data_IF_517818765509
#
_entry.id   IF_517818765509
#
_cell.length_a   1.000
_cell.length_b   1.000
_cell.length_c   1.000
_cell.angle_alpha   90.00
_cell.angle_beta   90.00
_cell.angle_gamma   90.00
#
_symmetry.space_group_name_H-M   'P 1'
#
loop_
_entity.id
_entity.type
_entity.pdbx_description
1 polymer ?
#
# COMPACT_ATOMS: atom_id res chain seq x y z
N UNK A 1 11.26 -29.57 5.87
CA UNK A 1 12.04 -28.96 6.94
C UNK A 1 11.59 -27.03 6.88
N UNK A 2 11.13 -26.35 7.57
CA UNK A 2 10.19 -25.25 7.59
C UNK A 2 10.31 -24.23 6.80
N UNK A 3 9.38 -24.66 6.18
CA UNK A 3 9.17 -23.60 4.51
C UNK A 3 8.54 -21.84 5.09
N UNK A 4 9.08 -21.63 6.39
CA UNK A 4 9.28 -20.46 6.73
C UNK A 4 10.52 -19.90 6.88
N UNK A 5 10.10 -17.89 6.58
CA UNK A 5 11.71 -17.54 7.02
C UNK A 5 12.83 -17.52 8.18
N UNK A 6 13.53 -17.45 8.36
CA UNK A 6 14.18 -17.23 9.86
C UNK A 6 13.62 -15.94 10.26
N UNK A 7 13.46 -15.94 12.07
CA UNK A 7 12.76 -15.08 12.46
C UNK A 7 13.63 -13.43 12.54
N UNK A 8 15.03 -13.92 12.36
CA UNK A 8 16.35 -12.82 12.35
C UNK A 8 15.37 -12.05 11.08
N UNK A 9 15.49 -12.91 10.05
CA UNK A 9 15.19 -11.96 8.40
C UNK A 9 13.95 -11.86 8.55
N UNK A 10 13.06 -12.22 9.45
CA UNK A 10 11.41 -11.93 8.97
C UNK A 10 11.79 -10.34 9.14
N UNK A 11 12.39 -10.38 11.18
CA UNK A 11 12.57 -8.64 11.75
C UNK A 11 13.35 -7.63 10.67
N UNK A 12 14.09 -8.42 9.63
CA UNK A 12 15.13 -7.18 9.07
C UNK A 12 14.12 -6.97 7.45
N UNK A 13 12.77 -7.35 7.17
CA UNK A 13 12.07 -7.07 6.32
C UNK A 13 11.36 -5.48 6.89
N UNK A 14 11.02 -4.61 5.88
CA UNK A 14 10.15 -3.42 6.78
C UNK A 14 8.43 -3.84 6.72
N UNK A 15 7.73 -4.86 6.07
CA UNK A 15 6.58 -5.19 5.58
C UNK A 15 6.96 -7.32 5.97
N UNK A 16 7.04 -7.04 6.91
CA UNK A 16 7.06 -8.82 8.03
C UNK A 16 6.21 -9.48 8.09
N UNK A 17 4.98 -8.93 7.81
CA UNK A 17 3.55 -9.62 7.94
C UNK A 17 2.94 -10.01 6.58
N UNK A 18 3.61 -9.45 5.44
CA UNK A 18 3.67 -10.40 4.38
C UNK A 18 4.34 -11.47 4.33
N UNK A 19 5.63 -11.15 4.48
CA UNK A 19 6.58 -12.20 4.15
C UNK A 19 6.14 -13.57 5.55
N UNK A 20 5.69 -13.64 6.55
CA UNK A 20 5.90 -14.47 7.45
C UNK A 20 4.78 -15.62 7.13
N UNK A 21 4.55 -16.04 5.95
CA UNK A 21 4.03 -17.28 5.73
C UNK A 21 4.59 -18.21 4.48
N UNK A 22 4.41 -19.47 4.71
CA UNK A 22 5.05 -20.15 2.96
C UNK A 22 4.99 -19.52 1.93
N UNK A 23 6.30 -19.36 1.88
CA UNK A 23 6.52 -19.05 0.43
C UNK A 23 6.04 -19.57 -1.03
N UNK A 24 5.55 -20.76 -0.89
CA UNK A 24 4.38 -20.72 -1.77
C UNK A 24 3.36 -20.22 -2.06
N UNK A 25 3.13 -19.59 -1.05
CA UNK A 25 1.62 -18.60 -0.77
C UNK A 25 2.36 -16.97 -0.61
N UNK A 26 3.33 -16.63 -1.30
CA UNK A 26 3.78 -15.12 -1.30
C UNK A 26 3.38 -14.43 -2.54
N UNK A 27 2.61 -15.30 -3.74
CA UNK A 27 1.95 -15.13 -4.63
C UNK A 27 3.19 -13.87 -5.61
N UNK A 28 2.22 -13.11 -6.16
CA UNK A 28 3.12 -12.25 -7.41
C UNK A 28 3.29 -10.92 -7.08
N UNK A 29 3.49 -9.99 -8.04
CA UNK A 29 3.77 -8.89 -7.97
C UNK A 29 2.08 -8.09 -7.12
N UNK A 30 0.99 -8.29 -7.63
CA UNK A 30 -0.47 -7.65 -7.82
C UNK A 30 -0.84 -7.66 -6.33
N UNK A 31 -0.31 -9.46 -5.99
CA UNK A 31 -0.56 -9.72 -4.33
C UNK A 31 0.09 -8.66 -3.65
N UNK A 32 1.34 -8.55 -3.91
CA UNK A 32 2.07 -7.82 -2.92
C UNK A 32 1.31 -6.22 -2.80
N UNK A 33 1.03 -5.59 -4.18
CA UNK A 33 0.56 -4.68 -4.88
C UNK A 33 -0.87 -4.59 -3.66
N UNK A 34 -1.66 -5.15 -3.74
CA UNK A 34 -2.93 -5.11 -2.87
C UNK A 34 -2.27 -5.51 -1.49
N UNK A 35 -1.42 -5.62 -1.12
CA UNK A 35 -1.21 -5.95 0.66
C UNK A 35 -0.37 -4.61 1.05
N UNK A 36 0.26 -4.02 0.25
CA UNK A 36 1.01 -2.59 0.27
C UNK A 36 -0.41 -1.65 0.30
N UNK A 37 -1.15 -1.71 -0.40
CA UNK A 37 -1.81 -0.56 -0.77
C UNK A 37 -3.14 -0.51 0.97
N UNK A 38 -3.05 -1.64 1.41
CA UNK A 38 -4.05 -2.02 2.51
C UNK A 38 -2.99 -1.81 3.71
N UNK A 39 -1.86 -1.78 3.54
CA UNK A 39 -1.28 -1.45 4.74
C UNK A 39 -0.63 0.01 4.96
N UNK A 40 -0.50 0.97 3.51
CA UNK A 40 -0.09 2.10 3.53
C UNK A 40 -0.87 2.57 2.70
N UNK A 41 -2.01 3.36 3.33
CA UNK A 41 -3.23 4.26 2.42
C UNK A 41 -2.41 5.09 1.50
N UNK A 42 -2.93 5.26 0.29
CA UNK A 42 -1.85 6.34 -0.69
C UNK A 42 -0.97 6.15 -1.09
N UNK A 43 -0.04 5.38 -0.95
CA UNK A 43 1.28 5.27 -1.25
C UNK A 43 0.76 4.94 -2.67
N UNK A 44 1.59 5.34 -3.81
CA UNK A 44 2.31 5.68 -4.82
C UNK A 44 3.06 4.03 -5.67
N UNK A 45 2.65 3.24 -6.79
CA UNK A 45 3.39 2.42 -7.22
C UNK A 45 4.74 2.73 -7.42
N UNK A 46 5.36 3.61 -7.21
CA UNK A 46 6.66 3.92 -7.23
C UNK A 46 7.33 3.24 -6.35
N UNK A 47 6.86 3.99 -5.05
CA UNK A 47 7.41 3.58 -3.97
C UNK A 47 6.85 2.58 -3.48
N UNK A 48 5.95 1.42 -3.59
CA UNK A 48 5.68 0.38 -3.45
C UNK A 48 6.22 -0.76 -4.15
N UNK A 49 6.68 -0.53 -5.29
CA UNK A 49 7.30 -1.57 -6.65
C UNK A 49 9.27 -0.99 -5.86
N UNK A 50 9.14 0.07 -4.86
CA UNK A 50 10.71 0.44 -4.78
C UNK A 50 11.12 -0.27 -3.54
N UNK A 51 10.24 -0.64 -2.70
CA UNK A 51 10.22 -1.08 -1.43
C UNK A 51 9.89 -2.57 -1.93
N UNK A 52 9.52 -3.45 -2.43
CA UNK A 52 9.71 -4.97 -3.12
C UNK A 52 10.73 -5.32 -3.71
N UNK A 53 11.17 -4.45 -4.51
CA UNK A 53 12.51 -4.52 -5.02
C UNK A 53 13.77 -4.60 -4.29
N UNK A 54 13.53 -3.86 -2.85
CA UNK A 54 14.40 -3.70 -1.74
C UNK A 54 14.19 -4.62 -1.03
N UNK A 55 13.07 -5.09 -0.30
CA UNK A 55 13.00 -6.22 0.18
C UNK A 55 13.30 -7.85 -0.49
N UNK A 56 13.07 -8.13 -1.48
CA UNK A 56 13.73 -9.27 -2.98
C UNK A 56 15.05 -9.20 -2.73
N UNK A 57 15.71 -8.10 -2.62
CA UNK A 57 17.25 -7.83 -2.76
C UNK A 57 17.66 -8.38 -1.53
N UNK A 58 17.39 -8.27 -0.07
CA UNK A 58 17.64 -8.73 1.15
C UNK A 58 17.64 -10.32 0.93
N UNK A 59 16.34 -10.75 0.64
CA UNK A 59 15.32 -12.02 0.53
C UNK A 59 16.78 -13.44 -0.24
N UNK A 60 17.10 -12.55 -1.62
CA UNK A 60 17.84 -13.01 -2.66
C UNK A 60 19.44 -13.06 -1.80
N UNK A 61 19.66 -12.74 -0.91
CA UNK A 61 21.21 -12.36 -0.32
C UNK A 61 21.15 -13.65 1.30
N UNK A 62 20.34 -13.29 1.47
CA UNK A 62 20.06 -14.08 2.70
C UNK A 62 19.43 -15.77 2.38
N UNK A 63 18.76 -15.95 2.01
CA UNK A 63 18.33 -17.03 1.44
C UNK A 63 19.26 -18.30 0.57
N UNK A 64 18.68 -19.52 1.21
CA UNK A 64 19.42 -20.78 0.40
C UNK A 64 19.28 -20.93 -1.10
N UNK A 65 19.87 -20.86 -1.54
CA UNK A 65 19.64 -21.11 -3.35
C UNK A 65 19.17 -21.88 -3.59
N UNK A 66 19.34 -23.13 -2.62
CA UNK A 66 18.60 -24.75 -2.96
C UNK A 66 16.82 -24.56 -2.50
N UNK A 67 16.70 -23.12 -1.81
CA UNK A 67 14.79 -23.23 -1.19
C UNK A 67 13.72 -22.61 -1.99
N UNK A 68 12.92 -23.28 -1.89
CA UNK A 68 11.86 -22.65 -2.52
C UNK A 68 11.59 -21.07 -2.26
N UNK A 69 11.69 -20.36 -1.02
CA UNK A 69 11.63 -19.30 -1.04
C UNK A 69 12.60 -18.47 -2.17
N UNK A 70 13.90 -18.97 -2.18
CA UNK A 70 14.81 -18.16 -3.60
C UNK A 70 14.32 -18.54 -4.44
N UNK A 71 13.92 -19.22 -5.11
CA UNK A 71 13.32 -19.42 -6.36
C UNK A 71 12.09 -18.40 -6.71
N UNK A 72 11.15 -18.78 -5.53
CA UNK A 72 10.07 -17.01 -5.35
C UNK A 72 10.28 -16.18 -5.22
N UNK A 73 11.69 -15.46 -4.73
CA UNK A 73 12.14 -14.23 -4.77
C UNK A 73 12.30 -13.79 -6.31
N UNK A 74 12.89 -15.26 -6.89
CA UNK A 74 13.42 -14.68 -8.42
C UNK A 74 12.72 -14.66 -9.12
N UNK A 75 11.64 -15.48 -8.74
CA UNK A 75 10.26 -15.40 -9.81
C UNK A 75 9.32 -14.07 -9.57
N UNK A 76 9.80 -13.46 -8.20
CA UNK A 76 8.74 -12.34 -8.27
C UNK A 76 9.62 -11.17 -8.41
N UNK A 77 11.04 -11.01 -8.57
CA UNK A 77 12.07 -10.19 -9.25
C UNK A 77 11.79 -10.06 -10.47
N UNK A 78 11.51 -11.15 -10.84
CA UNK A 78 11.43 -10.63 -12.85
C UNK A 78 10.40 -10.79 -12.99
N UNK A 79 9.06 -10.79 -12.39
CA UNK A 79 7.96 -10.56 -12.62
C UNK A 79 7.46 -8.84 -12.41
N UNK A 80 8.74 -8.20 -11.45
CA UNK A 80 8.65 -6.78 -10.93
C UNK A 80 9.21 -6.14 -12.03
N UNK A 81 9.87 -6.92 -12.60
CA UNK A 81 11.03 -5.71 -14.24
C UNK A 81 9.79 -5.71 -15.52
N UNK A 82 8.87 -6.37 -15.34
CA UNK A 82 8.12 -6.75 -16.78
C UNK A 82 6.78 -6.18 -15.87
N UNK A 83 6.39 -5.99 -14.65
CA UNK A 83 5.04 -5.66 -14.04
C UNK A 83 4.48 -4.34 -14.78
N UNK A 84 5.36 -3.39 -15.36
CA UNK A 84 4.37 -2.45 -16.03
C UNK A 84 4.06 -2.70 -17.61
N UNK A 85 4.59 -4.15 -18.38
CA UNK A 85 3.87 -4.21 -19.03
C UNK A 85 2.71 -5.17 -18.82
N UNK A 86 2.30 -5.63 -17.67
CA UNK A 86 0.81 -6.29 -17.13
C UNK A 86 -0.18 -5.47 -17.21
N UNK A 87 -1.13 -5.58 -18.40
CA UNK A 87 -2.53 -4.89 -18.35
C UNK A 87 -3.22 -5.11 -16.93
N UNK A 88 -3.13 -6.07 -16.15
CA UNK A 88 -3.85 -6.59 -14.92
C UNK A 88 -3.41 -5.74 -14.02
N UNK A 89 -2.04 -5.47 -13.71
CA UNK A 89 -1.13 -4.39 -12.89
C UNK A 89 -1.81 -3.48 -12.99
N UNK A 90 -1.38 -2.46 -14.19
CA UNK A 90 -1.65 -1.27 -14.86
C UNK A 90 -3.30 -1.37 -14.17
N UNK A 91 -4.13 -1.91 -14.47
CA UNK A 91 -5.58 -1.58 -14.62
C UNK A 91 -5.89 -1.69 -12.73
N UNK A 92 -5.44 -2.66 -11.72
CA UNK A 92 -5.17 -2.49 -10.39
C UNK A 92 -4.93 -1.35 -10.04
N UNK A 93 -3.77 -0.51 -10.41
CA UNK A 93 -3.45 0.75 -10.00
C UNK A 93 -4.24 1.79 -10.22
N UNK A 94 -4.62 1.83 -11.25
CA UNK A 94 -5.59 2.92 -12.16
C UNK A 94 -6.85 2.97 -11.01
N UNK A 95 -7.19 1.78 -11.05
CA UNK A 95 -8.36 1.64 -10.41
C UNK A 95 -8.16 2.26 -8.62
N UNK A 96 -7.23 1.63 -8.24
CA UNK A 96 -7.24 2.13 -6.91
C UNK A 96 -6.72 4.16 -6.96
N UNK A 97 -6.37 4.42 -7.68
CA UNK A 97 -5.73 5.72 -7.63
C UNK A 97 -7.17 6.70 -8.04
N UNK A 98 -8.18 5.66 -8.83
CA UNK A 98 -9.73 6.27 -9.09
C UNK A 98 -10.25 6.71 -7.64
N UNK A 99 -10.48 5.59 -6.91
CA UNK A 99 -10.92 5.16 -5.64
C UNK A 99 -10.83 6.12 -4.57
N UNK A 100 -9.39 6.70 -4.83
CA UNK A 100 -8.51 7.61 -3.56
C UNK A 100 -9.34 9.01 -4.01
N UNK A 101 -9.09 9.36 -5.68
CA UNK A 101 -9.47 10.46 -6.02
C UNK A 101 -10.66 10.64 -5.70
N UNK A 102 -11.95 9.79 -6.09
CA UNK A 102 -13.39 9.68 -5.68
C UNK A 102 -13.83 9.92 -3.98
N UNK A 103 -12.81 9.56 -3.16
CA UNK A 103 -12.65 9.51 -1.51
C UNK A 103 -12.80 10.71 -1.17
N UNK A 104 -11.56 11.77 -2.01
CA UNK A 104 -10.62 12.96 -1.86
C UNK A 104 -12.06 14.48 -2.59
N UNK A 105 -12.49 13.60 -3.47
CA UNK A 105 -13.84 14.29 -3.66
C UNK A 105 -15.00 14.43 -2.89
N UNK A 106 -15.39 13.02 -2.67
CA UNK A 106 -16.62 13.05 -1.72
C UNK A 106 -16.20 13.61 -0.65
N UNK A 107 -15.40 13.86 -0.02
CA UNK A 107 -15.17 14.53 1.29
C UNK A 107 -14.76 15.94 0.97
N UNK A 108 -14.40 16.80 -0.01
CA UNK A 108 -14.36 17.73 -0.73
C UNK A 108 -15.70 18.27 -0.23
N UNK A 109 -16.87 17.49 -1.18
CA UNK A 109 -18.40 18.01 -0.94
C UNK A 109 -19.36 18.18 0.07
N UNK A 110 -18.47 17.03 0.98
CA UNK A 110 -19.34 16.87 2.31
C UNK A 110 -18.56 18.02 3.40
N UNK A 111 -17.55 18.57 3.04
CA UNK A 111 -16.82 19.95 3.77
C UNK A 111 -18.03 21.16 2.86
N UNK A 112 -17.74 21.11 1.81
CA UNK A 112 -18.77 22.24 1.18
C UNK A 112 -19.88 22.30 1.88
N UNK A 113 -20.81 20.88 1.71
CA UNK A 113 -22.30 20.78 2.52
C UNK A 113 -22.43 21.08 3.41
N UNK A 114 -21.14 21.17 4.57
CA UNK A 114 -21.38 21.22 5.61
C UNK A 114 -21.26 23.21 5.73
N UNK A 115 -20.02 23.19 5.29
CA UNK A 115 -20.04 24.51 4.82
C UNK A 115 -21.26 25.88 4.85
N UNK A 116 -21.69 25.39 3.82
CA UNK A 116 -23.44 25.88 3.50
C UNK A 116 -24.34 25.55 4.08
N UNK A 117 -24.16 24.37 5.23
CA UNK A 117 -25.53 24.45 5.94
C UNK A 117 -24.65 25.26 7.20
N UNK A 118 -24.00 25.21 7.71
CA UNK A 118 -23.15 26.26 9.01
C UNK A 118 -23.76 27.64 8.36
N UNK A 119 -23.84 27.75 7.38
CA UNK A 119 -24.02 29.02 6.53
C UNK A 119 -24.98 29.51 6.94
N UNK A 120 -25.73 28.70 6.36
CA UNK A 120 -27.90 28.86 6.46
C UNK A 120 -28.35 28.61 7.52
N UNK A 121 -27.80 27.85 8.17
CA UNK A 121 -28.25 27.55 9.95
C UNK A 121 -27.59 28.72 11.02
N UNK A 122 -26.54 29.57 10.94
CA UNK A 122 -26.40 30.33 11.86
C UNK A 122 -25.49 29.38 12.78
N UNK A 123 -25.38 28.30 12.84
CA UNK A 123 -25.04 27.46 14.24
C UNK A 123 -23.58 27.30 14.00
N UNK A 124 -23.45 27.65 15.77
CA UNK A 124 -22.02 28.12 15.76
C UNK A 124 -21.39 26.24 16.88
N UNK A 125 -22.27 25.87 16.92
CA UNK A 125 -21.56 24.55 17.18
C UNK A 125 -21.28 23.88 15.50
N UNK A 126 -21.93 23.72 14.69
CA UNK A 126 -21.24 23.51 13.60
C UNK A 126 -20.10 24.12 12.84
N UNK A 127 -20.06 25.78 13.18
CA UNK A 127 -18.65 26.84 12.66
C UNK A 127 -17.37 26.08 14.04
N UNK A 128 -17.53 25.64 15.01
CA UNK A 128 -16.59 25.17 15.79
C UNK A 128 -16.04 23.66 15.60
N UNK A 129 -17.33 23.51 15.14
CA UNK A 129 -16.60 21.93 14.73
C UNK A 129 -15.56 22.01 13.16
N UNK A 130 -16.12 23.15 12.42
CA UNK A 130 -15.50 23.29 11.20
C UNK A 130 -13.74 23.69 11.21
N UNK A 131 -13.84 24.76 12.45
CA UNK A 131 -12.39 25.07 13.02
C UNK A 131 -11.68 24.32 13.24
N UNK A 132 -12.28 22.90 14.15
CA UNK A 132 -11.24 22.25 14.87
C UNK A 132 -10.99 21.36 13.57
N UNK A 133 -11.57 21.05 12.50
CA UNK A 133 -11.31 19.90 11.26
C UNK A 133 -10.18 20.73 10.55
N UNK A 134 -10.50 21.90 9.88
CA UNK A 134 -9.72 22.26 9.34
C UNK A 134 -8.59 22.68 9.67
N UNK A 135 -7.91 23.04 10.91
CA UNK A 135 -6.28 22.87 11.88
C UNK A 135 -5.49 21.71 11.62
N UNK A 136 -6.78 20.41 11.14
CA UNK A 136 -5.99 18.79 11.39
C UNK A 136 -5.45 18.93 9.71
N UNK A 137 -5.88 19.97 9.04
CA UNK A 137 -5.72 19.33 7.64
C UNK A 137 -4.89 20.31 6.89
N UNK A 138 -4.13 21.16 8.12
CA UNK A 138 -2.99 21.83 7.76
C UNK A 138 -2.04 22.10 8.03
N UNK A 139 -1.71 20.67 9.03
CA UNK A 139 -0.84 20.14 9.88
C UNK A 139 -0.02 18.74 9.21
N UNK A 140 -0.42 18.57 8.00
CA UNK A 140 -0.09 17.66 7.02
C UNK A 140 0.40 17.81 5.81
#
# INVERSE_FOLDING_TARGET
>A
MSGCLSPQLIAALQYPAYWNRAPSKWGGVSDWDIFIMKEVPGINRHTAHATLAAELKLLECELPKSSVAYRQTLTMKSCLKDCKKDPANTKLWETQMNALTDAANRSRIDLSNLESAAFNTGSVLAIENFRARAAYVMCL
#
